data_IF_503209054280
#
_entry.id   IF_503209054280
#
_cell.length_a   1.000
_cell.length_b   1.000
_cell.length_c   1.000
_cell.angle_alpha   90.00
_cell.angle_beta   90.00
_cell.angle_gamma   90.00
#
_symmetry.space_group_name_H-M   'P 1'
#
loop_
_entity.id
_entity.type
_entity.pdbx_description
1 polymer ?
#
# COMPACT_ATOMS: atom_id res chain seq x y z
N UNK A 1 -6.41 -1.54 -41.34
CA UNK A 1 -4.96 -2.31 -41.18
C UNK A 1 -4.15 -1.54 -39.92
N UNK A 2 -4.44 -0.50 -39.72
CA UNK A 2 -3.82 -0.21 -38.53
C UNK A 2 -4.96 -0.37 -37.43
N UNK A 3 -5.88 -0.14 -37.26
CA UNK A 3 -7.01 -0.94 -36.24
C UNK A 3 -6.84 -2.52 -35.98
N UNK A 4 -5.48 -3.20 -36.56
CA UNK A 4 -5.44 -4.77 -36.45
C UNK A 4 -4.60 -4.51 -35.35
N UNK A 5 -3.18 -3.84 -35.80
CA UNK A 5 -1.79 -3.56 -35.20
C UNK A 5 -2.09 -3.28 -34.24
N UNK A 6 -2.73 -2.05 -33.93
CA UNK A 6 -3.16 -1.50 -32.68
C UNK A 6 -3.80 -2.38 -31.11
N UNK A 7 -4.77 -3.89 -31.73
CA UNK A 7 -5.62 -4.43 -30.89
C UNK A 7 -4.16 -5.45 -30.91
N UNK A 8 -3.46 -6.21 -31.55
CA UNK A 8 -2.41 -7.20 -31.69
C UNK A 8 -1.19 -6.34 -30.26
N UNK A 9 -1.10 -5.19 -30.45
CA UNK A 9 0.11 -4.21 -29.83
C UNK A 9 -0.92 -4.52 -28.38
N UNK A 10 -1.87 -3.97 -28.07
CA UNK A 10 -3.06 -3.40 -26.83
C UNK A 10 -2.64 -5.36 -26.05
N UNK A 11 -2.99 -5.98 -27.13
CA UNK A 11 -3.07 -7.63 -26.51
C UNK A 11 -2.16 -8.05 -25.88
N UNK A 12 -0.81 -7.83 -26.55
CA UNK A 12 0.99 -8.09 -25.97
C UNK A 12 1.05 -7.49 -24.59
N UNK A 13 0.83 -6.07 -25.07
CA UNK A 13 0.97 -5.10 -23.88
C UNK A 13 0.23 -5.59 -22.67
N UNK A 14 -0.68 -5.97 -22.63
CA UNK A 14 -1.97 -6.57 -21.45
C UNK A 14 -1.27 -7.54 -20.99
N UNK A 15 -0.72 -8.37 -21.97
CA UNK A 15 -0.60 -9.80 -21.36
C UNK A 15 0.81 -9.44 -20.24
N UNK A 16 1.91 -9.03 -21.08
CA UNK A 16 2.94 -8.65 -20.21
C UNK A 16 2.99 -8.12 -19.17
N UNK A 17 2.00 -6.79 -18.97
CA UNK A 17 1.92 -5.93 -17.90
C UNK A 17 1.15 -7.02 -16.40
N UNK A 18 -0.18 -7.19 -17.03
CA UNK A 18 -0.89 -8.60 -16.34
C UNK A 18 0.13 -9.29 -15.56
N UNK A 19 1.24 -10.10 -16.23
CA UNK A 19 1.76 -11.24 -15.79
C UNK A 19 2.51 -10.68 -14.80
N UNK A 20 3.16 -9.16 -14.86
CA UNK A 20 4.32 -8.59 -13.79
C UNK A 20 3.04 -8.14 -12.81
N UNK A 21 2.14 -7.46 -12.93
CA UNK A 21 1.49 -7.30 -11.67
C UNK A 21 1.35 -8.87 -10.70
N UNK A 22 1.15 -10.23 -11.53
CA UNK A 22 0.21 -11.24 -10.53
C UNK A 22 1.83 -11.81 -10.60
N UNK A 23 2.58 -11.34 -11.00
CA UNK A 23 4.21 -12.30 -9.90
C UNK A 23 4.70 -11.80 -8.72
N UNK A 24 4.25 -10.39 -8.42
CA UNK A 24 4.28 -9.84 -7.12
C UNK A 24 2.97 -10.04 -6.24
N UNK A 25 2.30 -10.36 -6.75
CA UNK A 25 1.33 -11.12 -5.32
C UNK A 25 1.82 -12.45 -4.43
N UNK A 26 1.18 -12.23 -3.34
CA UNK A 26 1.01 -13.19 -2.38
C UNK A 26 0.26 -14.04 -3.14
N UNK A 27 0.14 -15.54 -2.82
CA UNK A 27 -0.51 -16.70 -3.69
C UNK A 27 -1.84 -16.34 -3.52
N UNK A 28 -3.18 -15.84 -2.29
CA UNK A 28 -4.01 -15.49 -2.41
C UNK A 28 -4.33 -14.46 -2.78
N UNK A 29 -3.70 -13.05 -3.11
CA UNK A 29 -4.07 -12.23 -4.34
C UNK A 29 -3.96 -12.94 -5.44
N UNK A 30 -2.85 -13.40 -5.82
CA UNK A 30 -2.81 -14.14 -7.30
C UNK A 30 -3.80 -14.92 -7.47
N UNK A 31 -4.52 -16.20 -6.98
CA UNK A 31 -5.66 -16.90 -7.15
C UNK A 31 -6.89 -15.49 -7.17
N UNK A 32 -7.48 -15.26 -6.88
CA UNK A 32 -8.49 -14.03 -6.91
C UNK A 32 -8.33 -13.26 -8.51
N UNK A 33 -7.06 -12.72 -9.27
CA UNK A 33 -7.18 -11.71 -9.87
C UNK A 33 -6.12 -12.95 -11.60
N UNK A 34 -5.99 -14.01 -11.28
CA UNK A 34 -5.29 -14.78 -12.61
C UNK A 34 -6.19 -14.67 -13.38
N UNK A 35 -7.59 -15.09 -12.97
CA UNK A 35 -8.79 -15.07 -14.15
C UNK A 35 -9.10 -13.50 -15.07
N UNK A 36 -8.34 -12.65 -14.31
CA UNK A 36 -8.76 -11.47 -14.92
C UNK A 36 -8.05 -11.34 -15.98
N UNK A 37 -8.39 -10.55 -17.27
CA UNK A 37 -8.39 -10.69 -18.93
C UNK A 37 -7.56 -9.28 -19.32
N UNK A 38 -7.87 -8.04 -18.19
CA UNK A 38 -7.69 -7.08 -18.62
C UNK A 38 -6.47 -6.49 -17.14
N UNK A 39 -5.38 -5.97 -17.42
CA UNK A 39 -4.58 -5.58 -16.41
C UNK A 39 -4.93 -3.92 -15.68
N UNK A 40 -5.13 -3.55 -16.02
CA UNK A 40 -6.07 -2.27 -16.05
C UNK A 40 -6.89 -2.53 -15.06
N UNK A 41 -8.10 -3.86 -14.96
CA UNK A 41 -9.07 -3.80 -13.90
C UNK A 41 -8.34 -4.42 -12.72
N UNK A 42 -7.59 -5.12 -12.95
CA UNK A 42 -6.71 -5.24 -11.28
C UNK A 42 -6.12 -4.78 -11.14
N UNK A 43 -5.29 -3.10 -11.51
CA UNK A 43 -4.75 -2.51 -11.34
C UNK A 43 -5.40 -1.76 -10.70
N UNK A 44 -6.25 -1.77 -11.46
CA UNK A 44 -7.82 -0.35 -10.48
C UNK A 44 -8.21 -1.12 -9.57
N UNK A 45 -8.31 -2.03 -9.34
CA UNK A 45 -8.67 -2.60 -8.03
C UNK A 45 -8.20 -2.85 -6.92
N UNK A 46 -6.63 -3.26 -7.01
CA UNK A 46 -5.72 -3.00 -6.28
C UNK A 46 -5.35 -1.34 -5.83
N UNK A 47 -5.85 -0.61 -6.56
CA UNK A 47 -5.83 0.73 -6.61
C UNK A 47 -7.05 1.71 -5.44
N UNK A 48 -8.17 1.01 -5.73
CA UNK A 48 -9.37 1.67 -4.95
C UNK A 48 -9.40 0.53 -3.84
N UNK A 49 -8.68 -0.65 -3.81
CA UNK A 49 -8.42 -1.34 -2.62
C UNK A 49 -7.43 -1.07 -1.59
N UNK A 50 -6.70 -0.37 -1.76
CA UNK A 50 -5.10 -0.14 -1.25
C UNK A 50 -4.85 1.03 -1.58
N UNK A 51 -5.10 2.33 -2.01
CA UNK A 51 -4.99 3.56 -2.29
C UNK A 51 -6.00 4.38 -1.21
N UNK A 52 -6.95 3.49 -0.36
CA UNK A 52 -7.16 3.71 0.27
C UNK A 52 -6.67 3.84 1.61
N UNK A 53 -5.71 2.79 1.75
CA UNK A 53 -5.10 2.40 3.05
C UNK A 53 -4.60 3.39 4.35
N UNK A 54 -5.15 4.56 4.22
CA UNK A 54 -5.15 5.36 5.17
C UNK A 54 -5.71 4.81 7.09
N UNK A 55 -6.29 3.44 6.73
CA UNK A 55 -6.33 2.65 7.77
C UNK A 55 -5.35 2.04 8.37
N UNK A 56 -4.63 0.97 7.06
CA UNK A 56 -3.22 0.49 7.49
C UNK A 56 -2.09 1.42 7.66
N UNK A 57 -2.05 2.71 7.44
CA UNK A 57 -0.91 4.17 7.30
C UNK A 57 -1.39 4.02 9.39
N UNK A 58 -2.51 4.70 9.64
CA UNK A 58 -3.41 5.17 11.06
C UNK A 58 -2.88 3.77 11.69
N UNK A 59 -3.31 2.71 11.25
CA UNK A 59 -2.93 1.54 12.22
C UNK A 59 -1.30 1.23 12.79
N UNK A 60 -0.80 1.40 11.72
CA UNK A 60 0.81 1.93 11.97
C UNK A 60 1.11 2.49 12.70
N UNK A 61 0.73 3.60 12.46
CA UNK A 61 1.48 4.93 13.22
C UNK A 61 0.70 4.67 14.56
N UNK A 62 -0.75 4.50 15.38
CA UNK A 62 -1.10 4.34 15.97
C UNK A 62 -0.72 2.94 17.00
N UNK A 63 -0.31 2.10 16.23
CA UNK A 63 0.66 1.03 17.04
C UNK A 63 2.15 1.32 17.40
N UNK A 64 2.45 2.27 16.32
CA UNK A 64 3.85 2.75 16.96
C UNK A 64 3.68 3.37 18.36
N UNK A 65 3.04 4.48 18.35
CA UNK A 65 2.74 5.13 19.20
C UNK A 65 2.42 4.64 21.13
N UNK A 66 0.93 3.79 20.35
CA UNK A 66 1.23 2.81 22.06
C UNK A 66 2.16 1.84 22.32
N UNK A 67 3.43 1.56 21.65
CA UNK A 67 4.15 0.84 21.41
C UNK A 67 5.24 1.36 22.60
N UNK A 68 5.44 2.76 22.05
CA UNK A 68 6.52 3.66 22.80
C UNK A 68 6.85 3.27 24.22
N UNK A 69 8.45 3.19 24.67
CA UNK A 69 8.12 2.87 26.09
C UNK A 69 9.82 4.16 26.23
N UNK A 70 9.36 4.11 27.55
CA UNK A 70 11.08 4.86 27.95
C UNK A 70 11.63 4.31 28.52
N UNK A 71 13.10 4.06 27.96
CA UNK A 71 14.31 3.48 27.99
C UNK A 71 14.94 4.28 29.35
N UNK A 72 15.33 2.99 30.31
CA UNK A 72 16.61 3.72 30.93
C UNK A 72 17.72 3.85 30.37
N UNK A 73 18.71 4.44 30.43
CA UNK A 73 19.96 5.07 29.85
C UNK A 73 20.26 5.79 28.61
N UNK A 74 18.72 6.28 27.85
CA UNK A 74 18.99 7.41 26.72
C UNK A 74 18.69 8.75 27.86
N UNK A 75 18.95 9.58 26.88
CA UNK A 75 18.68 11.02 27.67
C UNK A 75 16.66 11.21 27.19
N UNK A 76 16.52 11.67 28.32
CA UNK A 76 15.06 11.87 28.31
C UNK A 76 14.19 12.70 27.48
N UNK A 77 14.95 14.38 27.09
CA UNK A 77 14.90 14.76 25.98
C UNK A 77 14.73 14.11 24.55
N UNK A 78 15.55 13.49 24.46
CA UNK A 78 15.69 12.85 23.15
C UNK A 78 14.30 11.94 22.82
N UNK A 79 13.80 10.87 24.07
CA UNK A 79 12.92 10.35 24.31
C UNK A 79 11.57 11.27 24.27
N UNK A 80 11.15 12.47 24.93
CA UNK A 80 10.16 13.40 24.73
C UNK A 80 10.14 13.66 23.46
N UNK A 81 11.23 14.05 22.32
CA UNK A 81 11.14 14.71 21.41
C UNK A 81 10.87 13.34 19.91
N UNK A 82 10.81 12.37 20.68
CA UNK A 82 10.64 10.82 19.50
C UNK A 82 9.03 10.79 19.54
N UNK A 83 8.61 10.92 21.24
CA UNK A 83 7.27 10.70 21.76
C UNK A 83 6.16 11.71 21.18
N UNK A 84 6.90 12.85 21.22
CA UNK A 84 5.95 14.36 20.25
C UNK A 84 5.55 14.11 18.75
N UNK A 85 6.75 13.71 17.98
CA UNK A 85 6.69 13.21 16.77
C UNK A 85 5.60 12.48 16.55
N UNK A 86 5.45 11.19 16.94
CA UNK A 86 4.70 9.96 17.29
C UNK A 86 3.17 10.51 17.52
N UNK A 87 3.18 11.21 18.44
CA UNK A 87 2.22 11.70 18.71
C UNK A 87 1.41 13.01 17.22
N UNK A 88 2.39 13.85 16.66
CA UNK A 88 1.79 14.78 15.60
C UNK A 88 1.20 13.82 14.46
N UNK A 89 2.17 12.55 13.92
CA UNK A 89 2.22 11.55 13.69
C UNK A 89 0.11 10.99 13.32
N UNK A 90 0.16 11.04 14.80
CA UNK A 90 -0.98 9.88 15.27
C UNK A 90 -2.34 11.61 14.43
N UNK A 91 -1.97 12.68 14.71
CA UNK A 91 -2.76 13.57 14.86
C UNK A 91 -3.17 13.79 13.36
N UNK A 92 -1.82 13.83 12.64
CA UNK A 92 -1.97 14.14 11.34
C UNK A 92 -3.14 12.56 10.23
N UNK A 93 -2.66 11.73 10.62
CA UNK A 93 -3.89 10.57 10.44
C UNK A 93 -5.52 10.73 10.48
N UNK A 94 -5.53 11.73 11.37
CA UNK A 94 -6.88 12.16 11.63
C UNK A 94 -7.33 10.81 13.11
N UNK A 95 -6.37 10.97 13.60
CA UNK A 95 -6.99 9.73 15.28
C UNK A 95 -6.59 10.63 16.03
N UNK A 96 -7.87 11.10 16.48
CA UNK A 96 -8.28 11.42 17.72
C UNK A 96 -7.88 10.48 18.64
N UNK A 97 -6.49 11.30 19.57
CA UNK A 97 -6.04 10.23 20.62
C UNK A 97 -6.00 11.20 21.92
#
# INVERSE_FOLDING_TARGET
MKDVEAKAKFKKDNKTVGGHILNHMTNSLFHLFVNQKIAKSIWDTLESRYEGDDAGKKKYVVGKWLQFQIADGKLIMNQIQEYENLVADVLNEGANV
#
